data_IF_048725020765
#
_entry.id   IF_048725020765
#
_cell.length_a   1.000
_cell.length_b   1.000
_cell.length_c   1.000
_cell.angle_alpha   90.00
_cell.angle_beta   90.00
_cell.angle_gamma   90.00
#
_symmetry.space_group_name_H-M   'P 1'
#
loop_
_entity.id
_entity.type
_entity.pdbx_description
1 polymer ?
#
# COMPACT_ATOMS: atom_id res chain seq x y z
N UNK A 1 -11.68 29.18 50.71
CA UNK A 1 -12.31 29.18 49.63
C UNK A 1 -11.00 28.09 48.64
N UNK A 2 -12.31 26.81 48.85
CA UNK A 2 -11.39 25.97 47.96
C UNK A 2 -11.61 26.05 46.33
N UNK A 3 -10.50 25.37 45.50
CA UNK A 3 -10.45 25.88 44.01
C UNK A 3 -11.41 24.99 43.67
N UNK A 4 -12.05 25.39 42.10
CA UNK A 4 -13.32 24.63 41.83
C UNK A 4 -12.02 23.15 41.00
N UNK A 5 -13.00 22.12 41.29
CA UNK A 5 -12.34 20.95 40.53
C UNK A 5 -13.21 20.87 39.07
N UNK A 6 -11.72 21.28 37.90
CA UNK A 6 -11.85 20.76 36.93
C UNK A 6 -12.54 19.60 36.54
N UNK A 7 -13.25 19.64 35.70
CA UNK A 7 -13.95 18.19 35.16
C UNK A 7 -12.97 17.28 34.39
N UNK A 8 -13.14 16.16 34.26
CA UNK A 8 -12.33 15.14 33.82
C UNK A 8 -12.92 15.32 32.37
N UNK A 9 -11.81 15.63 31.37
CA UNK A 9 -11.85 15.76 29.68
C UNK A 9 -12.82 14.43 29.36
N UNK A 10 -13.44 14.76 28.36
CA UNK A 10 -14.45 13.23 27.51
C UNK A 10 -13.82 12.58 27.02
N UNK A 11 -14.00 11.32 27.04
CA UNK A 11 -13.43 10.18 26.64
C UNK A 11 -13.41 10.11 24.84
N UNK A 12 -12.44 9.94 24.56
CA UNK A 12 -12.05 9.74 23.08
C UNK A 12 -13.27 9.13 22.60
N UNK A 13 -13.62 10.26 21.63
CA UNK A 13 -15.01 9.82 20.78
C UNK A 13 -14.33 8.41 19.63
N UNK A 14 -14.43 7.13 20.09
CA UNK A 14 -14.07 6.03 19.22
C UNK A 14 -15.08 6.65 17.82
N UNK A 15 -14.96 6.53 16.89
CA UNK A 15 -15.41 6.65 15.53
C UNK A 15 -15.36 5.08 15.23
N UNK A 16 -16.53 4.59 15.40
CA UNK A 16 -17.19 3.12 14.96
C UNK A 16 -16.97 3.12 13.47
N UNK A 17 -16.16 2.75 12.95
CA UNK A 17 -15.60 2.24 11.75
C UNK A 17 -16.81 1.39 11.42
N UNK A 18 -18.07 1.81 10.74
CA UNK A 18 -18.99 1.28 10.08
C UNK A 18 -18.47 1.11 8.86
N UNK A 19 -17.63 -0.29 8.18
CA UNK A 19 -17.64 -0.21 6.50
C UNK A 19 -18.68 -0.12 6.22
N UNK A 20 -19.04 1.05 5.50
CA UNK A 20 -20.32 1.49 4.66
C UNK A 20 -20.65 0.47 3.89
N UNK A 21 -21.71 -0.71 3.85
CA UNK A 21 -22.56 -1.38 2.91
C UNK A 21 -22.65 -0.82 1.93
N UNK A 22 -21.92 -1.88 0.72
CA UNK A 22 -21.58 -1.38 -0.70
C UNK A 22 -22.97 -1.17 -1.73
N UNK A 23 -23.73 -0.53 -1.40
CA UNK A 23 -25.33 -0.71 -2.31
C UNK A 23 -25.53 0.68 -2.87
N UNK A 24 -24.77 1.22 -3.62
CA UNK A 24 -24.36 2.72 -4.51
C UNK A 24 -24.18 2.17 -6.09
N UNK A 25 -25.12 2.37 -6.95
CA UNK A 25 -24.62 1.73 -8.60
C UNK A 25 -23.27 2.47 -8.87
N UNK A 26 -22.57 1.77 -9.34
CA UNK A 26 -21.12 2.05 -10.20
C UNK A 26 -21.50 2.50 -11.27
N UNK A 27 -21.12 3.81 -11.82
CA UNK A 27 -21.13 4.56 -12.83
C UNK A 27 -19.85 4.58 -13.53
N UNK A 28 -19.74 3.84 -14.84
CA UNK A 28 -18.93 4.70 -15.83
C UNK A 28 -17.58 3.57 -16.08
N UNK A 29 -17.69 2.53 -15.33
CA UNK A 29 -16.38 1.41 -15.87
C UNK A 29 -17.07 0.71 -16.96
N UNK A 30 -15.93 0.36 -17.95
CA UNK A 30 -16.14 -0.38 -18.99
C UNK A 30 -15.78 -1.93 -17.94
N UNK A 31 -16.88 -2.90 -18.67
CA UNK A 31 -16.84 -4.21 -17.76
C UNK A 31 -15.94 -4.89 -18.20
N UNK A 32 -15.08 -5.55 -17.89
CA UNK A 32 -13.95 -6.17 -18.44
C UNK A 32 -14.02 -7.08 -19.90
N UNK A 33 -15.15 -7.55 -20.16
CA UNK A 33 -16.14 -8.66 -21.09
C UNK A 33 -15.92 -7.13 -22.74
N UNK A 34 -16.43 -5.90 -22.03
CA UNK A 34 -16.18 -5.18 -23.24
C UNK A 34 -14.88 -4.54 -23.75
N UNK A 35 -13.97 -4.83 -22.74
CA UNK A 35 -12.51 -4.37 -22.93
C UNK A 35 -11.80 -5.63 -23.76
N UNK A 36 -12.16 -6.70 -22.97
CA UNK A 36 -11.43 -8.11 -23.84
C UNK A 36 -12.33 -8.03 -25.60
N UNK A 37 -13.24 -7.61 -25.59
CA UNK A 37 -14.18 -7.57 -27.15
C UNK A 37 -13.45 -6.81 -28.00
N UNK A 38 -13.12 -5.53 -27.42
CA UNK A 38 -12.76 -4.17 -27.96
C UNK A 38 -11.18 -4.64 -28.19
N UNK A 39 -10.11 -5.08 -27.47
CA UNK A 39 -9.00 -5.32 -27.82
C UNK A 39 -8.84 -6.32 -29.09
N UNK A 40 -9.68 -7.54 -28.98
CA UNK A 40 -10.34 -8.89 -29.97
C UNK A 40 -10.63 -8.03 -31.33
N UNK A 41 -11.35 -7.05 -30.86
CA UNK A 41 -11.77 -6.46 -32.85
C UNK A 41 -11.12 -5.46 -33.18
N UNK A 42 -9.44 -5.33 -32.24
CA UNK A 42 -8.17 -4.75 -33.32
C UNK A 42 -7.19 -5.87 -33.25
N UNK A 43 -7.46 -6.93 -33.45
CA UNK A 43 -6.97 -7.96 -33.83
C UNK A 43 -5.72 -8.68 -32.45
N UNK A 44 -6.05 -8.35 -31.38
CA UNK A 44 -5.40 -8.85 -30.16
C UNK A 44 -5.68 -10.35 -30.01
N UNK A 45 -4.62 -11.26 -29.60
CA UNK A 45 -4.72 -12.58 -29.30
C UNK A 45 -6.41 -12.86 -28.20
N UNK A 46 -6.28 -13.83 -28.12
CA UNK A 46 -7.50 -14.16 -27.08
C UNK A 46 -6.79 -14.16 -25.55
N UNK A 47 -5.53 -14.21 -25.49
CA UNK A 47 -4.74 -14.35 -24.44
C UNK A 47 -4.19 -12.84 -24.27
N UNK A 48 -3.84 -12.28 -24.68
CA UNK A 48 -3.44 -10.53 -24.94
C UNK A 48 -5.03 -9.90 -24.50
N UNK A 49 -5.96 -10.37 -24.97
CA UNK A 49 -7.34 -9.57 -24.73
C UNK A 49 -7.66 -10.38 -23.13
N UNK A 50 -7.59 -11.28 -23.10
CA UNK A 50 -7.93 -11.26 -21.44
C UNK A 50 -6.83 -11.34 -20.67
N UNK A 51 -5.87 -10.87 -20.92
CA UNK A 51 -4.81 -10.40 -19.93
C UNK A 51 -5.29 -8.65 -19.98
N UNK A 52 -5.54 -8.18 -20.39
CA UNK A 52 -5.96 -6.81 -20.83
C UNK A 52 -6.58 -6.26 -19.82
N UNK A 53 -8.05 -7.66 -19.69
CA UNK A 53 -9.14 -7.69 -19.29
C UNK A 53 -8.96 -7.86 -17.39
N UNK A 54 -8.07 -8.54 -17.22
CA UNK A 54 -7.79 -9.05 -15.82
C UNK A 54 -7.16 -7.96 -15.28
N UNK A 55 -6.34 -7.19 -15.96
CA UNK A 55 -5.38 -5.94 -15.80
C UNK A 55 -6.54 -4.72 -15.10
N UNK A 56 -7.27 -4.79 -16.35
CA UNK A 56 -8.43 -3.59 -16.23
C UNK A 56 -9.68 -3.91 -15.32
N UNK A 57 -9.54 -4.93 -14.68
CA UNK A 57 -10.64 -5.35 -13.44
C UNK A 57 -10.60 -4.75 -12.05
N UNK A 58 -11.24 -4.08 -12.04
CA UNK A 58 -11.46 -2.98 -10.59
C UNK A 58 -10.75 -3.73 -9.22
N UNK A 59 -9.81 -3.62 -8.52
CA UNK A 59 -9.08 -4.01 -7.60
C UNK A 59 -9.29 -3.09 -6.40
N UNK A 60 -9.84 -3.77 -5.07
CA UNK A 60 -9.34 -2.58 -3.92
C UNK A 60 -8.28 -2.60 -3.65
N UNK A 61 -7.52 -1.16 -3.71
CA UNK A 61 -6.52 -0.44 -3.37
C UNK A 61 -6.47 0.13 -2.54
N UNK A 62 -5.39 0.03 -1.54
CA UNK A 62 -5.37 0.37 0.30
C UNK A 62 -3.84 1.49 -0.03
N UNK A 63 -4.56 2.79 -0.06
CA UNK A 63 -3.33 3.99 -0.64
C UNK A 63 -3.12 4.41 1.10
N UNK A 64 -1.95 4.03 1.70
CA UNK A 64 -1.54 4.74 3.31
C UNK A 64 -0.46 5.58 3.28
N UNK A 65 -0.93 6.69 3.91
CA UNK A 65 -0.57 7.47 4.55
C UNK A 65 -0.24 8.33 5.74
N UNK A 66 0.29 9.36 6.00
CA UNK A 66 0.10 9.80 7.60
C UNK A 66 -1.46 10.00 8.13
N UNK A 67 -1.20 9.91 9.06
CA UNK A 67 -2.55 10.15 10.08
C UNK A 67 -3.08 11.21 9.99
N UNK A 68 -4.43 12.14 9.31
CA UNK A 68 -4.65 13.16 9.22
C UNK A 68 -4.43 13.91 7.51
N UNK A 69 -3.34 13.65 6.82
CA UNK A 69 -3.47 13.71 5.55
C UNK A 69 -4.48 12.83 4.56
N UNK A 70 -5.59 12.29 5.00
CA UNK A 70 -6.33 11.55 4.04
C UNK A 70 -7.01 12.25 2.85
N UNK A 71 -7.20 13.63 3.22
CA UNK A 71 -8.27 14.54 2.68
C UNK A 71 -7.11 14.89 1.80
N UNK A 72 -5.58 15.32 2.13
CA UNK A 72 -5.28 15.74 0.97
C UNK A 72 -4.54 14.46 -0.13
N UNK A 73 -4.55 13.42 0.41
CA UNK A 73 -4.64 12.02 -0.44
C UNK A 73 -5.88 12.23 -1.19
N UNK A 74 -7.29 12.09 -0.77
CA UNK A 74 -7.85 11.93 -2.13
C UNK A 74 -8.37 13.74 -2.63
N UNK A 75 -7.13 14.56 -2.65
CA UNK A 75 -7.39 15.85 -3.74
C UNK A 75 -6.42 15.45 -4.77
N UNK A 76 -5.40 15.09 -4.11
CA UNK A 76 -4.99 14.37 -5.13
C UNK A 76 -5.03 13.46 -6.06
N UNK A 77 -5.57 12.34 -5.32
CA UNK A 77 -6.34 11.29 -6.30
C UNK A 77 -7.36 12.24 -7.30
N UNK A 78 -8.13 13.29 -6.94
CA UNK A 78 -8.83 13.99 -7.95
C UNK A 78 -8.05 14.39 -8.64
N UNK A 79 -6.94 15.48 -8.55
CA UNK A 79 -6.04 16.22 -9.33
C UNK A 79 -5.30 15.50 -10.33
N UNK A 80 -5.05 13.65 -9.91
CA UNK A 80 -4.46 12.94 -10.93
C UNK A 80 -5.45 12.37 -11.80
N UNK A 81 -7.07 12.80 -11.49
CA UNK A 81 -8.24 11.77 -12.43
C UNK A 81 -8.44 10.75 -12.60
N UNK A 82 -7.67 10.37 -10.76
CA UNK A 82 -8.07 9.18 -10.63
C UNK A 82 -9.37 9.41 -10.62
N UNK A 83 -10.09 8.30 -11.14
CA UNK A 83 -11.49 7.82 -10.29
C UNK A 83 -11.56 6.71 -10.21
N UNK A 84 -12.55 6.22 -9.07
CA UNK A 84 -13.12 5.62 -8.55
C UNK A 84 -13.86 5.78 -7.16
N UNK A 85 -14.43 4.27 -6.68
CA UNK A 85 -15.30 4.25 -5.14
C UNK A 85 -14.35 4.73 -4.23
N UNK A 86 -14.13 5.58 -3.20
CA UNK A 86 -13.55 5.70 -2.16
C UNK A 86 -13.92 5.81 -0.91
N UNK A 87 -12.90 4.91 0.01
CA UNK A 87 -13.57 5.10 1.45
C UNK A 87 -12.14 5.62 2.30
N UNK A 88 -12.19 6.42 3.47
CA UNK A 88 -11.27 6.72 3.67
C UNK A 88 -11.04 5.73 4.96
N UNK A 89 -10.08 5.62 5.55
CA UNK A 89 -9.77 4.75 7.31
C UNK A 89 -8.46 5.36 7.79
N UNK A 90 -8.30 5.43 8.56
CA UNK A 90 -7.15 5.76 9.44
C UNK A 90 -5.68 5.54 8.95
N UNK A 91 -5.53 6.68 8.55
CA UNK A 91 -3.96 6.78 7.72
C UNK A 91 -3.63 6.41 6.32
N UNK A 92 -5.27 6.51 6.10
CA UNK A 92 -5.32 6.12 4.19
C UNK A 92 -6.66 6.07 3.70
N UNK A 93 -6.90 5.59 2.43
CA UNK A 93 -7.58 5.99 1.69
C UNK A 93 -7.88 4.36 0.73
N UNK A 94 -9.11 3.74 1.02
CA UNK A 94 -9.10 2.52 -0.09
C UNK A 94 -9.39 3.03 -1.30
N UNK A 95 -9.77 2.32 -2.37
CA UNK A 95 -9.63 2.81 -3.72
C UNK A 95 -10.14 1.67 -4.44
N UNK A 96 -11.42 1.14 -5.37
CA UNK A 96 -11.71 0.37 -6.28
C UNK A 96 -11.33 1.04 -7.45
N UNK A 97 -10.24 0.67 -7.90
CA UNK A 97 -9.20 0.69 -9.12
C UNK A 97 -8.51 -0.25 -9.75
N UNK A 98 -8.58 0.00 -11.80
CA UNK A 98 -7.42 -1.05 -12.38
C UNK A 98 -6.40 -0.85 -11.38
N UNK A 99 -5.44 -2.01 -11.47
CA UNK A 99 -4.40 -2.15 -11.22
C UNK A 99 -3.23 -1.59 -11.64
N UNK A 100 -3.72 -0.66 -13.39
CA UNK A 100 -2.53 0.35 -13.65
C UNK A 100 -2.43 1.69 -13.17
N UNK A 101 -3.55 1.37 -12.41
CA UNK A 101 -3.61 3.21 -11.57
C UNK A 101 -2.29 2.94 -10.54
N UNK A 102 -1.83 2.24 -10.13
CA UNK A 102 -0.50 2.30 -8.76
C UNK A 102 0.63 2.32 -10.10
N UNK A 103 1.16 2.29 -10.94
CA UNK A 103 1.98 2.87 -11.47
C UNK A 103 2.42 4.89 -11.93
N UNK A 104 0.80 4.91 -12.03
CA UNK A 104 0.41 6.34 -11.55
C UNK A 104 0.81 7.38 -10.24
N UNK A 105 0.29 6.31 -8.90
CA UNK A 105 0.65 6.63 -7.83
C UNK A 105 1.74 6.63 -7.77
N UNK A 106 2.40 5.63 -8.08
CA UNK A 106 3.89 5.73 -7.31
C UNK A 106 4.61 6.59 -7.77
N UNK A 107 4.43 7.36 -9.05
CA UNK A 107 5.27 8.54 -9.87
C UNK A 107 4.62 9.10 -9.81
N UNK A 108 3.29 9.56 -8.88
CA UNK A 108 2.92 11.22 -9.75
C UNK A 108 2.27 11.60 -8.07
N UNK A 109 2.23 10.93 -7.32
CA UNK A 109 1.62 11.27 -5.41
C UNK A 109 2.27 11.59 -5.20
N UNK A 110 2.38 12.52 -4.74
CA UNK A 110 3.54 13.39 -2.73
C UNK A 110 2.98 12.76 -1.58
N UNK A 111 1.79 12.76 -1.63
CA UNK A 111 1.05 12.45 -0.09
C UNK A 111 1.30 10.75 0.18
N UNK A 112 0.60 9.95 -0.74
CA UNK A 112 1.01 8.50 -0.59
C UNK A 112 2.29 7.95 0.09
N UNK A 113 1.75 7.33 1.61
CA UNK A 113 3.08 6.64 1.71
C UNK A 113 3.41 5.27 1.33
N UNK A 114 2.31 4.57 1.31
CA UNK A 114 2.69 3.46 0.55
C UNK A 114 1.37 3.00 -0.06
N UNK A 115 1.43 2.10 -1.32
CA UNK A 115 0.18 1.55 -1.56
C UNK A 115 0.09 -0.09 -1.68
N UNK A 116 -1.14 -0.71 -1.18
CA UNK A 116 -0.90 -1.76 -1.51
C UNK A 116 -2.42 -2.57 -2.04
N UNK A 117 -2.15 -3.75 -2.53
CA UNK A 117 -2.99 -4.43 -3.29
C UNK A 117 -3.86 -5.28 -2.51
N UNK A 118 -5.07 -5.62 -2.44
CA UNK A 118 -6.29 -6.02 -1.72
C UNK A 118 -6.29 -7.35 -2.31
N UNK A 119 -5.97 -8.56 -1.38
CA UNK A 119 -6.06 -9.79 -1.96
C UNK A 119 -7.59 -10.93 -1.88
N UNK A 120 -8.81 -9.32 -2.12
CA UNK A 120 -10.11 -10.23 -2.05
C UNK A 120 -10.52 -8.88 -1.33
N UNK A 121 -12.08 -9.66 -0.92
CA UNK A 121 -12.99 -8.67 0.31
C UNK A 121 -12.72 -8.92 1.51
N UNK A 122 -12.76 -8.22 2.41
CA UNK A 122 -12.87 -7.97 3.97
C UNK A 122 -13.86 -9.32 3.72
N UNK A 123 -13.32 -9.99 5.16
CA UNK A 123 -14.00 -11.24 5.26
C UNK A 123 -14.00 -11.36 7.04
N UNK A 124 -14.93 -12.09 7.63
CA UNK A 124 -14.98 -11.97 9.07
C UNK A 124 -14.06 -13.30 9.57
N UNK A 125 -13.14 -13.12 10.65
CA UNK A 125 -11.97 -14.53 10.88
C UNK A 125 -11.84 -14.43 12.01
N UNK A 126 -13.30 -14.21 13.00
CA UNK A 126 -12.77 -14.78 14.24
C UNK A 126 -11.98 -16.25 15.30
N UNK A 127 -11.93 -16.74 14.02
CA UNK A 127 -11.14 -18.14 14.59
C UNK A 127 -10.10 -18.27 13.70
N UNK A 128 -9.06 -19.10 13.72
CA UNK A 128 -7.71 -19.88 13.01
C UNK A 128 -8.50 -20.48 11.92
N UNK A 129 -9.05 -21.02 11.94
CA UNK A 129 -9.44 -22.21 10.86
C UNK A 129 -10.38 -21.37 9.80
N UNK A 130 -10.61 -20.21 10.16
CA UNK A 130 -11.65 -19.10 8.80
C UNK A 130 -10.29 -18.33 8.63
N UNK A 131 -9.72 -18.16 8.78
CA UNK A 131 -8.61 -17.28 8.21
C UNK A 131 -7.96 -18.40 7.13
N UNK A 132 -6.92 -19.69 8.39
CA UNK A 132 -6.61 -20.34 7.04
C UNK A 132 -7.03 -20.83 5.74
N UNK A 133 -8.44 -21.29 5.76
CA UNK A 133 -9.11 -21.28 4.55
C UNK A 133 -10.33 -20.01 3.65
N UNK A 134 -9.81 -18.72 4.35
CA UNK A 134 -9.94 -17.60 3.31
C UNK A 134 -8.27 -17.53 2.78
N UNK A 135 -7.58 -18.00 3.45
CA UNK A 135 -5.58 -17.74 3.04
C UNK A 135 -5.27 -18.87 1.55
N UNK A 136 -5.98 -19.93 1.84
CA UNK A 136 -6.04 -21.15 1.30
C UNK A 136 -6.95 -21.38 -0.14
N UNK A 137 -7.81 -20.06 0.24
CA UNK A 137 -8.75 -19.82 -1.23
C UNK A 137 -8.32 -18.41 -2.26
N UNK A 138 -7.38 -17.90 -1.80
CA UNK A 138 -6.50 -16.90 -2.20
C UNK A 138 -5.80 -17.62 -3.42
N UNK A 139 -5.71 -17.00 -4.59
CA UNK A 139 -4.96 -17.76 -6.12
C UNK A 139 -3.58 -16.83 -5.75
N UNK A 140 -2.35 -17.31 -5.00
CA UNK A 140 -1.37 -17.10 -4.52
C UNK A 140 -0.22 -16.25 -5.74
N UNK A 141 -0.38 -17.38 -6.71
CA UNK A 141 -0.08 -17.49 -8.43
C UNK A 141 -0.13 -16.24 -9.02
N UNK A 142 -0.63 -15.44 -8.37
CA UNK A 142 -1.56 -13.78 -9.01
C UNK A 142 -0.36 -12.89 -8.64
N UNK A 143 0.08 -13.13 -7.53
CA UNK A 143 0.31 -12.20 -7.27
C UNK A 143 1.91 -12.60 -6.58
N UNK A 144 2.31 -13.72 -6.55
CA UNK A 144 3.88 -14.11 -6.74
C UNK A 144 3.82 -15.33 -7.53
N UNK A 145 5.54 -15.41 -7.70
CA UNK A 145 6.45 -16.62 -8.21
C UNK A 145 6.15 -17.63 -7.30
N UNK A 146 5.79 -18.88 -7.24
CA UNK A 146 6.48 -19.92 -7.07
C UNK A 146 7.87 -20.39 -7.77
N UNK A 147 9.21 -20.18 -7.32
CA UNK A 147 9.64 -21.10 -7.91
C UNK A 147 10.39 -21.96 -6.95
N UNK A 148 11.48 -22.82 -6.53
CA UNK A 148 12.15 -23.46 -5.65
C UNK A 148 12.92 -22.60 -4.79
N UNK A 149 13.44 -21.74 -5.17
CA UNK A 149 14.24 -20.29 -4.11
C UNK A 149 13.24 -19.08 -3.80
N UNK A 150 12.17 -19.55 -3.95
CA UNK A 150 10.92 -17.96 -3.87
C UNK A 150 11.10 -18.17 -1.95
N UNK A 151 11.96 -17.20 -1.12
CA UNK A 151 11.73 -16.51 -0.39
C UNK A 151 10.46 -16.40 0.02
N UNK A 152 9.84 -17.17 1.27
CA UNK A 152 8.38 -16.79 1.07
C UNK A 152 8.62 -15.11 2.05
N UNK A 153 7.37 -14.75 1.77
CA UNK A 153 6.98 -12.55 1.74
C UNK A 153 6.89 -12.66 3.54
N UNK A 154 7.59 -11.57 3.62
CA UNK A 154 7.83 -11.01 5.10
C UNK A 154 5.84 -11.35 5.18
N UNK A 155 5.49 -11.56 6.53
CA UNK A 155 4.25 -11.30 6.77
C UNK A 155 4.22 -10.28 7.50
N UNK A 156 3.33 -8.90 7.64
CA UNK A 156 2.78 -8.00 8.26
C UNK A 156 1.50 -8.20 9.00
N UNK A 157 1.26 -8.32 10.59
CA UNK A 157 0.01 -8.59 11.45
C UNK A 157 -0.72 -7.29 11.93
N UNK A 158 -1.33 -6.62 11.47
CA UNK A 158 -1.79 -5.55 12.65
C UNK A 158 -2.97 -5.96 13.19
N UNK A 159 -3.23 -6.16 14.21
CA UNK A 159 -4.75 -6.52 15.36
C UNK A 159 -5.25 -5.27 16.13
N UNK A 160 -6.86 -5.38 15.57
CA UNK A 160 -7.00 -4.65 16.55
C UNK A 160 -7.84 -4.98 17.24
N UNK A 161 -8.67 -5.09 18.45
CA UNK A 161 -10.04 -5.06 19.05
C UNK A 161 -10.72 -6.67 18.76
N UNK A 162 -9.78 -7.71 18.17
CA UNK A 162 -10.11 -8.88 17.41
C UNK A 162 -9.89 -9.92 18.65
N UNK A 163 -10.59 -11.23 18.22
CA UNK A 163 -10.47 -12.23 19.35
C UNK A 163 -9.11 -12.83 19.03
N UNK A 164 -8.78 -12.79 17.42
CA UNK A 164 -7.21 -13.58 17.38
C UNK A 164 -6.02 -12.21 17.25
N UNK A 165 -6.04 -12.12 18.77
CA UNK A 165 -5.10 -11.12 19.03
C UNK A 165 -3.16 -11.37 19.33
N UNK A 166 -3.66 -13.05 18.58
CA UNK A 166 -2.03 -13.39 18.79
C UNK A 166 -1.30 -13.36 17.12
N UNK A 167 -0.61 -12.08 17.14
CA UNK A 167 -0.16 -11.83 15.79
C UNK A 167 0.63 -13.06 15.14
N UNK A 168 1.46 -13.71 15.78
CA UNK A 168 2.21 -15.06 15.50
C UNK A 168 1.33 -16.02 15.07
N UNK A 169 -0.08 -16.53 15.86
CA UNK A 169 -0.74 -17.19 15.13
C UNK A 169 -1.29 -17.10 14.16
N UNK A 170 -1.75 -15.96 13.31
CA UNK A 170 -2.11 -15.17 12.35
C UNK A 170 -1.24 -15.59 11.13
N UNK A 171 0.02 -14.81 11.56
CA UNK A 171 0.81 -15.23 10.65
C UNK A 171 1.19 -16.42 10.23
N UNK A 172 1.55 -17.46 11.04
CA UNK A 172 1.75 -18.99 11.24
C UNK A 172 0.35 -19.30 10.39
N UNK A 173 -0.79 -19.09 10.42
CA UNK A 173 -1.81 -19.68 9.79
C UNK A 173 -1.84 -18.98 8.07
N UNK A 174 -1.31 -18.12 7.86
CA UNK A 174 -1.31 -17.05 6.41
C UNK A 174 0.06 -18.07 6.24
N UNK A 175 1.06 -18.34 6.46
CA UNK A 175 2.53 -18.65 5.61
C UNK A 175 2.04 -20.36 5.70
N UNK A 176 1.52 -20.87 6.33
CA UNK A 176 1.13 -22.40 6.21
C UNK A 176 0.44 -22.72 5.18
N UNK A 177 -0.60 -22.14 4.63
CA UNK A 177 -1.90 -21.82 3.22
C UNK A 177 -1.06 -21.43 2.38
N UNK A 178 0.15 -20.95 2.76
CA UNK A 178 0.33 -20.21 1.28
C UNK A 178 1.56 -21.16 0.60
N UNK A 179 2.22 -21.81 2.07
CA UNK A 179 3.36 -22.61 1.81
C UNK A 179 2.45 -24.41 1.01
N UNK A 180 1.56 -24.37 1.78
CA UNK A 180 0.67 -25.88 0.94
C UNK A 180 0.53 -25.32 -0.76
N UNK A 181 -0.06 -24.06 -1.13
CA UNK A 181 -0.24 -23.42 -2.27
C UNK A 181 1.11 -24.21 -3.13
N UNK A 182 1.98 -23.46 -2.87
CA UNK A 182 3.49 -23.60 -3.05
C UNK A 182 4.09 -24.83 -3.72
N UNK A 183 3.52 -25.79 -2.37
CA UNK A 183 4.00 -27.22 -2.29
C UNK A 183 2.80 -28.29 -2.94
N UNK A 184 1.57 -27.86 -3.50
CA UNK A 184 1.11 -28.27 -4.42
C UNK A 184 1.25 -27.59 -5.57
N UNK A 185 1.76 -26.74 -6.13
CA UNK A 185 1.89 -25.92 -7.61
C UNK A 185 3.21 -26.58 -8.02
N UNK A 186 4.30 -26.92 -6.94
CA UNK A 186 5.51 -27.72 -7.22
C UNK A 186 5.23 -29.39 -7.50
N UNK A 187 4.44 -29.69 -7.15
CA UNK A 187 4.40 -31.14 -7.28
C UNK A 187 3.36 -31.60 -8.60
N UNK A 188 2.40 -30.34 -8.56
CA UNK A 188 1.91 -30.40 -10.00
C UNK A 188 2.93 -30.39 -11.40
N UNK A 189 3.57 -29.25 -11.27
CA UNK A 189 4.92 -28.93 -12.37
C UNK A 189 5.11 -30.12 -12.48
N UNK A 190 6.09 -30.12 -11.22
CA UNK A 190 7.10 -31.28 -11.63
C UNK A 190 6.50 -32.83 -11.78
N UNK A 191 5.10 -33.01 -12.21
CA UNK A 191 4.13 -34.22 -12.44
C UNK A 191 3.85 -34.13 -13.77
N UNK A 192 3.83 -32.93 -14.39
CA UNK A 192 3.73 -32.38 -15.61
C UNK A 192 4.55 -32.48 -16.79
N UNK A 193 5.75 -32.38 -16.11
CA UNK A 193 6.85 -31.38 -16.93
C UNK A 193 8.23 -32.47 -16.18
N UNK A 194 8.44 -33.37 -17.70
CA UNK A 194 9.76 -34.35 -17.66
C UNK A 194 11.23 -33.51 -17.76
N UNK A 195 11.32 -32.27 -17.21
CA UNK A 195 11.88 -31.08 -18.13
C UNK A 195 12.56 -30.56 -16.60
N UNK A 196 14.57 -30.89 -17.17
CA UNK A 196 15.09 -30.48 -16.90
C UNK A 196 15.30 -29.05 -16.95
N UNK A 197 14.72 -28.30 -17.44
CA UNK A 197 13.93 -26.33 -17.87
C UNK A 197 13.55 -26.10 -16.73
N UNK A 198 12.77 -27.37 -15.77
CA UNK A 198 12.72 -26.12 -14.97
C UNK A 198 13.65 -25.69 -13.56
N UNK A 199 14.62 -26.57 -13.97
CA UNK A 199 15.97 -26.13 -13.00
C UNK A 199 17.31 -25.18 -13.37
N UNK A 200 17.20 -25.38 -15.15
CA UNK A 200 17.83 -24.90 -15.89
C UNK A 200 17.80 -23.51 -15.87
N UNK A 201 16.72 -22.61 -15.57
CA UNK A 201 16.51 -21.50 -15.70
C UNK A 201 16.84 -20.56 -14.82
N UNK A 202 17.49 -21.24 -13.64
CA UNK A 202 18.10 -20.21 -12.16
C UNK A 202 18.86 -19.81 -12.38
N UNK A 203 20.04 -20.30 -13.55
CA UNK A 203 21.46 -19.83 -13.86
C UNK A 203 21.25 -18.18 -14.52
N UNK A 204 20.00 -18.20 -15.06
CA UNK A 204 20.09 -16.49 -15.42
C UNK A 204 20.27 -14.99 -15.13
N UNK A 205 21.33 -14.91 -14.08
CA UNK A 205 21.03 -13.49 -13.85
C UNK A 205 20.22 -11.96 -13.56
N UNK A 206 18.90 -12.78 -13.02
CA UNK A 206 18.70 -12.02 -12.21
C UNK A 206 18.46 -12.36 -10.84
N UNK A 207 18.82 -11.30 -9.77
CA UNK A 207 18.72 -11.60 -8.36
C UNK A 207 17.26 -11.96 -8.03
N UNK A 208 17.07 -13.10 -7.23
CA UNK A 208 15.16 -13.18 -7.13
C UNK A 208 14.96 -11.86 -6.30
N UNK A 209 13.76 -11.49 -7.66
CA UNK A 209 12.81 -10.24 -6.82
C UNK A 209 12.73 -10.56 -5.29
N UNK A 210 13.07 -9.48 -4.70
CA UNK A 210 12.61 -9.98 -3.34
C UNK A 210 10.73 -10.32 -2.93
N UNK A 211 10.56 -10.90 -1.96
CA UNK A 211 9.39 -11.70 -1.80
C UNK A 211 8.29 -9.77 -1.51
N UNK A 212 7.41 -9.62 -2.19
CA UNK A 212 6.19 -8.77 -1.26
C UNK A 212 6.21 -8.51 -0.43
N UNK A 213 6.20 -7.42 0.71
CA UNK A 213 5.71 -7.78 1.95
C UNK A 213 4.31 -8.14 1.65
N UNK A 214 3.58 -8.99 2.92
CA UNK A 214 2.28 -9.24 2.93
C UNK A 214 1.47 -8.26 4.10
N UNK A 215 0.22 -8.03 4.21
CA UNK A 215 -0.28 -7.47 5.24
C UNK A 215 -1.46 -7.97 5.73
N UNK A 216 -1.96 -8.24 6.96
CA UNK A 216 -3.08 -8.97 7.46
C UNK A 216 -3.27 -7.91 8.46
N UNK A 217 -4.72 -7.09 8.22
CA UNK A 217 -5.11 -6.46 8.84
C UNK A 217 -6.07 -7.18 9.51
N UNK A 218 -6.34 -6.91 10.87
CA UNK A 218 -7.27 -7.63 11.24
C UNK A 218 -8.39 -6.59 12.36
N UNK A 219 -9.91 -6.46 12.12
CA UNK A 219 -9.70 -5.24 13.25
C UNK A 219 -11.69 -5.74 13.72
N UNK A 220 -11.92 -6.12 14.78
CA UNK A 220 -12.94 -6.19 15.19
C UNK A 220 -13.71 -7.71 14.63
N UNK A 221 -12.49 -8.28 14.66
CA UNK A 221 -12.80 -9.82 13.78
C UNK A 221 -12.74 -9.59 12.40
N UNK A 222 -13.08 -8.88 11.53
CA UNK A 222 -13.03 -8.55 10.30
C UNK A 222 -11.85 -8.28 9.73
N UNK A 223 -10.92 -9.49 8.76
CA UNK A 223 -10.17 -9.47 8.35
C UNK A 223 -9.86 -9.37 6.64
N UNK A 224 -9.14 -8.32 6.59
CA UNK A 224 -8.14 -7.91 5.11
C UNK A 224 -7.39 -8.46 4.87
N UNK A 225 -6.64 -9.45 3.71
CA UNK A 225 -5.53 -9.60 3.45
C UNK A 225 -5.14 -8.93 2.09
N UNK A 226 -3.81 -8.12 2.13
CA UNK A 226 -3.08 -7.14 0.64
C UNK A 226 -1.74 -7.44 1.01
N UNK A 227 -1.07 -7.08 -0.06
CA UNK A 227 0.50 -6.94 -0.59
C UNK A 227 1.04 -5.74 -0.83
N UNK A 228 2.14 -5.49 -0.67
CA UNK A 228 2.72 -4.49 -1.22
C UNK A 228 2.78 -4.12 -2.29
N UNK A 229 2.11 -2.99 -2.86
CA UNK A 229 2.79 -3.19 -4.72
C UNK A 229 3.75 -2.02 -4.70
N UNK A 230 3.79 -1.18 -3.70
CA UNK A 230 4.94 -0.28 -3.53
C UNK A 230 6.09 -0.51 -2.48
N UNK A 231 7.27 -0.25 -2.51
CA UNK A 231 7.86 0.45 -0.80
C UNK A 231 7.31 1.08 -0.18
N UNK A 232 8.30 1.82 -0.84
CA UNK A 232 8.18 3.77 -0.17
C UNK A 232 8.68 4.69 -0.78
N UNK A 233 7.00 5.02 -1.53
CA UNK A 233 6.70 6.11 -2.71
C UNK A 233 7.26 7.22 -2.49
N UNK A 234 7.23 7.71 -1.25
CA UNK A 234 7.32 8.73 -0.48
C UNK A 234 8.76 9.43 -0.24
N UNK A 235 9.79 7.92 -0.15
CA UNK A 235 10.95 8.37 -0.23
C UNK A 235 11.53 8.99 -1.60
N UNK A 236 12.28 9.49 -1.64
CA UNK A 236 12.43 10.26 -2.83
C UNK A 236 14.06 10.13 -3.26
N UNK A 237 14.86 10.20 -4.46
CA UNK A 237 15.66 10.20 -5.32
C UNK A 237 16.88 11.14 -4.07
N UNK A 238 16.42 12.10 -3.94
CA UNK A 238 16.73 13.52 -3.42
C UNK A 238 16.97 13.11 -2.15
N UNK A 239 15.98 12.15 -1.21
CA UNK A 239 16.76 11.59 0.77
C UNK A 239 17.79 11.09 0.49
N UNK A 240 17.75 10.07 -0.65
CA UNK A 240 18.56 8.71 -0.50
C UNK A 240 19.82 8.94 -0.03
N UNK A 241 20.33 9.90 -0.70
CA UNK A 241 21.73 10.94 -0.97
C UNK A 241 22.24 10.84 0.54
N UNK A 242 21.87 11.11 1.45
CA UNK A 242 21.95 10.69 2.92
C UNK A 242 22.12 10.27 3.53
N UNK A 243 21.39 8.51 3.51
CA UNK A 243 22.21 7.37 4.17
C UNK A 243 23.16 6.67 3.39
N UNK A 244 23.33 6.81 2.17
CA UNK A 244 24.96 6.46 1.67
C UNK A 244 25.82 6.83 2.61
N UNK A 245 26.01 7.86 3.15
CA UNK A 245 27.46 8.56 3.57
C UNK A 245 27.34 8.48 5.30
N UNK A 246 26.56 7.82 5.93
CA UNK A 246 26.25 7.56 7.15
C UNK A 246 26.83 5.67 7.25
N UNK A 247 26.50 5.04 5.99
CA UNK A 247 26.80 3.46 6.02
C UNK A 247 28.37 2.99 6.21
N UNK A 248 29.25 3.34 6.47
CA UNK A 248 30.72 2.43 6.82
C UNK A 248 30.71 2.23 8.77
N UNK A 249 29.46 2.35 9.08
CA UNK A 249 29.28 1.45 10.35
C UNK A 249 28.31 0.33 10.59
N UNK A 250 28.05 -0.35 9.62
CA UNK A 250 27.65 -1.46 10.47
C UNK A 250 28.29 -2.78 11.20
N UNK A 251 27.96 -2.09 12.25
CA UNK A 251 28.28 -2.59 13.88
C UNK A 251 27.70 -2.11 15.28
N UNK A 252 26.53 -3.45 15.32
CA UNK A 252 26.02 -3.21 16.25
C UNK A 252 25.17 -2.33 16.58
N UNK A 253 24.03 -2.23 16.38
CA UNK A 253 22.45 -1.59 17.75
C UNK A 253 22.73 -2.16 18.42
N UNK A 254 23.24 -2.07 19.67
CA UNK A 254 22.83 -2.19 21.04
C UNK A 254 22.19 -1.28 21.67
N UNK A 255 21.11 -1.87 22.57
CA UNK A 255 20.53 -1.31 23.46
C UNK A 255 20.70 -0.02 24.42
N UNK A 256 21.32 0.49 24.35
CA UNK A 256 22.13 1.66 25.09
C UNK A 256 20.87 3.05 25.01
N UNK A 257 20.51 3.55 26.39
CA UNK A 257 19.53 3.92 26.95
C UNK A 257 20.74 5.52 27.13
N UNK A 258 20.84 6.05 26.12
CA UNK A 258 21.79 7.57 25.99
C UNK A 258 20.58 8.04 25.64
N UNK A 259 19.82 9.03 26.90
CA UNK A 259 18.82 10.15 26.52
C UNK A 259 19.69 11.56 25.82
N UNK A 260 19.87 11.02 24.56
CA UNK A 260 20.29 12.38 23.86
C UNK A 260 19.11 12.98 22.94
N UNK A 261 18.95 13.99 23.63
CA UNK A 261 17.38 14.96 23.30
C UNK A 261 16.85 14.88 21.49
N UNK A 262 15.56 13.83 21.37
CA UNK A 262 15.48 13.57 19.80
C UNK A 262 15.52 14.71 19.42
N UNK A 263 16.46 14.60 18.30
CA UNK A 263 16.76 15.33 17.20
C UNK A 263 15.81 15.39 16.67
N UNK A 264 15.15 16.64 16.44
CA UNK A 264 13.52 17.78 16.01
C UNK A 264 13.40 16.87 14.94
N UNK A 265 11.95 16.26 15.35
CA UNK A 265 11.50 15.33 14.04
C UNK A 265 11.57 15.85 12.80
N UNK A 266 12.34 15.47 11.77
CA UNK A 266 12.37 16.32 10.60
C UNK A 266 11.21 15.84 10.00
N UNK A 267 10.85 17.37 9.38
CA UNK A 267 9.54 17.49 8.07
C UNK A 267 9.59 16.16 6.98
N UNK A 268 8.60 15.29 7.48
CA UNK A 268 8.74 14.00 6.19
C UNK A 268 8.16 14.92 4.59
N UNK A 269 8.80 14.26 3.43
CA UNK A 269 8.70 14.34 2.50
C UNK A 269 6.71 14.93 2.18
N UNK A 270 6.46 13.57 2.39
CA UNK A 270 4.52 13.84 2.46
C UNK A 270 4.36 14.96 3.50
N UNK A 271 4.42 15.14 4.74
CA UNK A 271 4.40 16.19 5.64
C UNK A 271 4.28 17.56 4.66
N UNK A 272 5.43 17.69 4.08
CA UNK A 272 6.13 19.08 3.43
C UNK A 272 5.42 19.52 2.02
N UNK A 273 4.56 18.14 1.18
CA UNK A 273 4.08 18.28 -0.12
C UNK A 273 2.40 18.65 0.89
N UNK A 274 1.67 17.94 1.98
CA UNK A 274 0.51 18.37 2.16
C UNK A 274 0.24 19.34 2.48
N UNK A 275 2.04 20.42 3.31
CA UNK A 275 2.02 21.74 3.93
C UNK A 275 1.54 22.76 2.36
N UNK A 276 2.65 22.38 1.29
CA UNK A 276 2.25 22.70 0.12
C UNK A 276 1.18 22.94 -0.39
N UNK A 277 0.30 22.10 -0.43
CA UNK A 277 -1.30 21.87 -1.11
C UNK A 277 -1.88 22.40 -0.06
N UNK A 278 -1.79 22.92 1.76
CA UNK A 278 -2.83 23.38 1.97
C UNK A 278 -2.58 25.01 1.84
N UNK A 279 -1.62 24.97 1.47
CA UNK A 279 -1.08 26.63 1.49
C UNK A 279 -1.52 27.04 0.29
N UNK A 280 -2.43 26.41 -0.67
CA UNK A 280 -2.26 26.92 -1.87
C UNK A 280 -1.17 27.62 -3.01
N UNK A 281 -0.19 26.78 -2.37
CA UNK A 281 1.06 28.06 -3.17
C UNK A 281 1.50 27.19 -4.85
N UNK A 282 1.04 25.90 -5.11
CA UNK A 282 1.07 25.90 -6.79
C UNK A 282 0.11 26.44 -7.35
N UNK A 283 -1.23 27.20 -6.94
CA UNK A 283 -2.21 28.01 -7.50
C UNK A 283 -2.21 29.52 -7.44
N UNK A 284 -1.20 30.04 -6.33
CA UNK A 284 -0.35 31.78 -6.40
C UNK A 284 0.45 31.47 -6.82
N UNK A 285 1.28 30.45 -7.59
CA UNK A 285 2.78 30.00 -8.22
C UNK A 285 1.80 30.40 -10.15
N UNK A 286 0.77 29.65 -10.12
CA UNK A 286 0.11 29.20 -11.56
C UNK A 286 -0.44 30.96 -11.89
N UNK A 287 -1.00 31.65 -10.81
CA UNK A 287 -1.67 33.12 -11.05
C UNK A 287 -0.90 34.37 -10.93
N UNK A 288 0.47 34.13 -10.24
CA UNK A 288 1.83 34.72 -10.32
C UNK A 288 2.40 34.44 -11.75
N UNK A 289 2.39 33.43 -12.62
CA UNK A 289 3.16 33.45 -13.68
C UNK A 289 2.09 33.69 -14.90
N UNK A 290 0.88 33.66 -14.76
CA UNK A 290 -0.06 33.65 -15.70
C UNK A 290 -0.09 35.51 -15.62
N UNK A 291 0.25 36.41 -14.56
CA UNK A 291 0.01 37.52 -14.46
C UNK A 291 1.68 38.05 -15.13
N UNK A 292 2.53 37.34 -15.21
CA UNK A 292 4.05 37.59 -15.13
C UNK A 292 4.66 38.32 -13.88
N UNK A 293 4.39 37.71 -12.94
CA UNK A 293 4.93 38.49 -11.70
C UNK A 293 5.95 37.27 -11.41
N UNK A 294 6.71 37.66 -10.31
CA UNK A 294 7.70 36.70 -10.04
C UNK A 294 7.01 36.34 -8.35
N UNK A 295 7.05 35.22 -7.66
CA UNK A 295 6.77 34.96 -6.63
C UNK A 295 7.97 34.15 -6.23
N UNK A 296 7.96 34.64 -4.29
CA UNK A 296 9.04 34.75 -3.69
C UNK A 296 8.35 33.35 -2.50
N UNK A 297 9.17 32.11 -2.84
CA UNK A 297 8.77 31.78 -2.13
C UNK A 297 9.89 31.50 -0.92
N UNK A 298 10.09 31.15 0.48
CA UNK A 298 10.63 31.78 1.47
C UNK A 298 10.50 30.29 2.68
N UNK A 299 11.02 29.72 3.01
CA UNK A 299 11.23 29.23 4.32
C UNK A 299 12.32 29.56 5.43
N UNK A 300 12.53 30.29 6.39
CA UNK A 300 13.44 30.74 7.15
C UNK A 300 13.71 30.02 8.17
N UNK A 301 13.01 28.49 8.15
CA UNK A 301 13.30 27.55 9.09
C UNK A 301 13.65 26.51 8.12
N UNK A 302 14.24 26.48 6.86
CA UNK A 302 13.84 25.57 6.32
C UNK A 302 14.76 23.68 6.42
N UNK A 303 16.14 24.03 7.31
CA UNK A 303 16.53 23.14 8.04
C UNK A 303 17.25 21.85 6.66
N UNK A 304 17.01 20.74 6.45
CA UNK A 304 17.23 20.22 5.15
C UNK A 304 16.75 20.84 3.80
N UNK A 305 15.84 21.53 3.95
CA UNK A 305 15.72 21.69 2.85
C UNK A 305 13.84 21.71 1.68
N UNK A 306 13.48 20.35 3.12
CA UNK A 306 12.75 19.57 2.61
C UNK A 306 10.90 20.26 2.09
N UNK A 307 10.76 21.71 2.64
CA UNK A 307 9.51 22.47 1.89
C UNK A 307 10.05 22.89 0.84
N UNK A 308 11.11 22.96 0.32
CA UNK A 308 11.35 24.18 -0.70
C UNK A 308 11.52 22.75 -2.15
N UNK A 309 12.06 21.51 -1.74
CA UNK A 309 12.08 21.07 -2.65
C UNK A 309 10.41 20.17 -3.20
#
# INVERSE_FOLDING_TARGET
>A
SRPPQTAPPPPPCHQSFAMAAPGAARAGMATPLAIARGAAARGASLKEAAQLAAAMTPRQLLLDTHIGLEKALERELDDLGIRGHRSRYRGGVALEAPQQVLWRLALESRVLGAARLGLGRPFHAAFESTLRNHAAGVNWMDYMAFTSDSALPKIKVNVYNSRLYHTAVVERAVTTAMEEQRHRFLRKKLQESDDRTFYAQQGGGSAPASAPVLYVDLQDDECQLSIAATGSPHVRAFECRDEASEGTAAGQAEEGDTALLPSGRALSSQQAAACVFRAQLLQRLDEAAADGRDLVVWDPFCGRGTLLL
#
